data_IF_723738181708
#
_entry.id   IF_723738181708
#
_cell.length_a   1.000
_cell.length_b   1.000
_cell.length_c   1.000
_cell.angle_alpha   90.00
_cell.angle_beta   90.00
_cell.angle_gamma   90.00
#
_symmetry.space_group_name_H-M   'P 1'
#
loop_
_entity.id
_entity.type
_entity.pdbx_description
1 polymer ?
#
# COMPACT_ATOMS: atom_id res chain seq x y z
N UNK A 1 -22.31 10.82 -8.35
CA UNK A 1 -21.26 10.53 -7.55
C UNK A 1 -20.03 10.03 -9.01
N UNK A 2 -20.43 10.14 -10.04
CA UNK A 2 -19.77 9.70 -11.68
C UNK A 2 -18.70 10.67 -11.18
N UNK A 3 -18.48 11.79 -10.87
CA UNK A 3 -17.00 12.81 -10.81
C UNK A 3 -16.25 12.21 -10.20
N UNK A 4 -16.44 11.23 -9.30
CA UNK A 4 -15.46 10.69 -8.30
C UNK A 4 -14.67 9.46 -8.99
N UNK A 5 -15.16 9.38 -10.47
CA UNK A 5 -14.73 7.88 -11.24
C UNK A 5 -13.99 8.49 -12.79
N UNK A 6 -14.30 9.95 -12.80
CA UNK A 6 -13.45 10.39 -13.80
C UNK A 6 -11.80 10.31 -13.64
N UNK A 7 -11.50 10.06 -14.72
CA UNK A 7 -9.61 9.87 -14.80
C UNK A 7 -9.14 10.97 -14.62
N UNK A 8 -9.61 11.88 -14.27
CA UNK A 8 -8.56 13.23 -13.76
C UNK A 8 -8.98 13.29 -12.83
N UNK A 9 -9.94 13.13 -11.89
CA UNK A 9 -10.00 12.98 -10.34
C UNK A 9 -9.78 11.83 -9.72
N UNK A 10 -9.74 10.38 -10.12
CA UNK A 10 -8.88 9.13 -9.74
C UNK A 10 -7.17 9.68 -9.82
N UNK A 11 -6.84 10.62 -11.16
CA UNK A 11 -5.34 10.43 -10.84
C UNK A 11 -4.98 11.44 -9.93
N UNK A 12 -5.84 12.44 -9.45
CA UNK A 12 -5.48 13.70 -8.55
C UNK A 12 -5.95 13.23 -7.27
N UNK A 13 -6.76 11.75 -6.85
CA UNK A 13 -6.86 11.09 -5.79
C UNK A 13 -5.58 10.19 -5.29
N UNK A 14 -4.80 10.02 -6.76
CA UNK A 14 -3.69 8.60 -6.09
C UNK A 14 -2.31 9.72 -5.97
N UNK A 15 -1.89 10.67 -6.75
CA UNK A 15 -1.33 11.84 -6.42
C UNK A 15 -0.63 12.24 -5.10
N UNK A 16 -2.19 12.72 -4.87
CA UNK A 16 -3.13 13.83 -3.26
C UNK A 16 -2.20 12.03 -2.02
N UNK A 17 -2.69 10.88 -2.48
CA UNK A 17 -2.38 9.81 -1.43
C UNK A 17 -0.62 9.34 -1.34
N UNK A 18 -0.25 9.52 -2.12
CA UNK A 18 1.29 9.64 -2.64
C UNK A 18 1.76 11.05 -1.93
N UNK A 19 1.62 11.93 -2.20
CA UNK A 19 2.29 12.95 -1.62
C UNK A 19 1.45 12.75 -0.07
N UNK A 20 0.74 12.77 0.73
CA UNK A 20 0.46 12.62 1.73
C UNK A 20 1.33 11.55 2.58
N UNK A 21 1.42 10.72 1.82
CA UNK A 21 2.61 9.85 2.13
C UNK A 21 4.02 9.93 2.65
N UNK A 22 4.59 10.43 1.50
CA UNK A 22 5.50 11.03 1.48
C UNK A 22 6.10 12.05 2.59
N UNK A 23 5.19 13.35 2.49
CA UNK A 23 5.38 14.02 3.19
C UNK A 23 4.92 13.73 4.51
N UNK A 24 4.18 12.70 5.35
CA UNK A 24 3.64 12.19 6.40
C UNK A 24 5.59 11.25 7.28
N UNK A 25 5.99 10.82 6.00
CA UNK A 25 6.86 9.77 6.69
C UNK A 25 8.54 11.06 6.57
N UNK A 26 8.49 11.88 6.19
CA UNK A 26 9.60 12.83 6.01
C UNK A 26 9.39 13.92 7.13
N UNK A 27 8.18 14.50 7.43
CA UNK A 27 8.40 15.24 8.65
C UNK A 27 7.94 14.99 9.72
N UNK A 28 7.70 13.18 10.19
CA UNK A 28 7.70 12.22 11.17
C UNK A 28 9.22 11.78 11.24
N UNK A 29 10.19 11.26 10.48
CA UNK A 29 10.97 11.43 10.23
C UNK A 29 12.05 12.53 10.84
N UNK A 30 11.69 13.53 10.36
CA UNK A 30 12.61 15.55 10.40
C UNK A 30 12.43 15.58 12.04
N UNK A 31 11.01 15.20 12.98
CA UNK A 31 10.90 15.65 13.74
C UNK A 31 11.06 14.93 15.19
N UNK A 32 11.39 13.12 14.60
CA UNK A 32 12.00 12.26 15.11
C UNK A 32 13.33 12.26 15.51
N UNK A 33 14.21 13.15 14.15
CA UNK A 33 15.67 13.37 14.57
C UNK A 33 15.89 14.67 15.12
N UNK A 34 15.12 15.42 15.38
CA UNK A 34 15.32 16.44 15.81
C UNK A 34 15.12 16.10 17.12
N UNK A 35 13.78 15.30 17.88
CA UNK A 35 14.09 15.18 19.06
C UNK A 35 15.08 14.29 19.79
N UNK A 36 16.46 14.23 18.96
CA UNK A 36 17.41 13.84 19.50
C UNK A 36 17.24 11.68 19.25
N UNK A 37 16.25 11.61 18.20
CA UNK A 37 16.48 9.50 18.52
C UNK A 37 17.52 9.53 17.39
N UNK A 38 18.55 8.60 17.21
CA UNK A 38 18.88 7.80 16.14
C UNK A 38 18.57 7.89 14.96
N UNK A 39 19.43 9.03 13.70
CA UNK A 39 18.95 8.73 12.68
C UNK A 39 19.23 7.86 11.92
N UNK A 40 20.34 7.04 11.84
CA UNK A 40 20.07 5.97 11.14
C UNK A 40 19.53 4.25 11.53
N UNK A 41 19.39 4.50 9.50
CA UNK A 41 17.91 3.40 9.09
C UNK A 41 16.83 3.25 10.33
N UNK A 42 15.92 4.09 10.64
CA UNK A 42 14.72 3.83 11.48
C UNK A 42 13.46 3.05 10.65
N UNK A 43 13.24 2.26 11.49
CA UNK A 43 12.05 1.29 10.53
C UNK A 43 10.74 2.48 10.72
N UNK A 44 9.97 2.67 9.45
CA UNK A 44 9.16 3.46 9.38
C UNK A 44 8.31 3.73 10.65
N UNK A 45 8.02 2.72 11.55
CA UNK A 45 6.90 2.50 12.74
C UNK A 45 7.80 3.18 14.12
N UNK A 46 9.06 3.57 13.75
CA UNK A 46 9.60 3.93 15.10
C UNK A 46 9.62 5.10 15.16
N UNK A 47 9.60 6.35 14.00
CA UNK A 47 9.05 7.58 14.09
C UNK A 47 7.58 7.37 14.93
N UNK A 48 6.70 6.74 15.15
CA UNK A 48 5.59 6.04 15.94
C UNK A 48 5.81 6.79 17.12
N UNK A 49 7.35 5.73 17.79
CA UNK A 49 7.14 5.92 19.31
C UNK A 49 7.78 7.05 20.20
N UNK A 50 7.89 7.68 19.53
CA UNK A 50 8.17 9.64 20.28
C UNK A 50 7.11 10.49 19.73
N UNK A 51 6.94 10.82 21.24
CA UNK A 51 5.12 11.36 20.96
C UNK A 51 5.07 12.66 20.19
N UNK A 52 6.42 13.26 19.73
CA UNK A 52 6.05 14.50 18.98
C UNK A 52 6.33 13.77 17.79
N UNK A 53 6.80 13.22 17.01
CA UNK A 53 6.80 12.87 16.23
C UNK A 53 5.82 11.41 15.48
N UNK A 54 5.12 11.25 16.87
CA UNK A 54 3.90 10.70 16.67
C UNK A 54 2.96 10.91 15.89
N UNK A 55 2.47 11.93 15.94
CA UNK A 55 1.53 12.80 15.86
C UNK A 55 1.10 12.82 14.50
N UNK A 56 2.13 13.71 13.55
CA UNK A 56 1.72 13.45 12.00
C UNK A 56 2.11 12.01 11.40
N UNK A 57 2.62 11.38 12.07
CA UNK A 57 2.25 10.09 11.46
C UNK A 57 0.69 9.72 11.87
N UNK A 58 0.19 9.86 13.02
CA UNK A 58 -0.84 8.88 13.31
C UNK A 58 -1.97 9.94 12.23
N UNK A 59 -1.44 11.23 12.06
CA UNK A 59 -2.46 11.65 11.08
C UNK A 59 -2.94 11.25 9.47
N UNK A 60 -1.30 11.69 9.35
CA UNK A 60 -0.87 11.10 7.83
C UNK A 60 -1.13 9.62 7.17
N UNK A 61 -1.19 8.26 7.98
CA UNK A 61 -1.51 7.30 8.10
C UNK A 61 -2.99 6.69 8.09
N UNK A 62 -3.55 7.67 8.99
CA UNK A 62 -5.17 7.36 9.03
C UNK A 62 -5.93 7.91 7.72
N UNK A 63 -5.27 8.95 7.66
CA UNK A 63 -5.76 9.71 6.37
C UNK A 63 -5.59 9.12 5.22
N UNK A 64 -3.76 8.54 5.07
CA UNK A 64 -3.60 7.65 3.67
C UNK A 64 -4.11 6.10 3.99
N UNK A 65 -4.85 5.88 4.85
CA UNK A 65 -5.40 4.81 4.89
C UNK A 65 -7.40 4.78 4.49
N UNK A 66 -7.51 5.63 4.78
CA UNK A 66 -9.30 6.20 3.96
C UNK A 66 -8.89 6.50 2.42
N UNK A 67 -7.87 6.87 2.37
CA UNK A 67 -7.52 6.97 0.90
C UNK A 67 -7.63 6.05 -0.53
N UNK A 68 -6.64 5.12 0.29
CA UNK A 68 -6.55 3.83 -0.26
C UNK A 68 -7.19 2.93 -0.11
N UNK A 69 -8.75 3.06 0.64
CA UNK A 69 -9.91 2.68 0.58
C UNK A 69 -10.46 3.24 -0.90
N UNK A 70 -10.73 4.34 -0.74
CA UNK A 70 -11.24 4.92 -1.75
C UNK A 70 -10.85 4.67 -2.96
N UNK A 71 -9.15 4.87 -3.37
CA UNK A 71 -9.04 4.27 -4.09
C UNK A 71 -8.94 3.28 -5.02
N UNK A 72 -9.35 2.07 -3.76
CA UNK A 72 -9.71 0.64 -3.98
C UNK A 72 -10.97 0.63 -4.89
N UNK A 73 -11.67 1.45 -3.93
CA UNK A 73 -13.22 1.35 -4.78
C UNK A 73 -13.08 2.14 -5.84
N UNK A 74 -12.64 3.34 -6.50
CA UNK A 74 -12.80 3.95 -7.60
C UNK A 74 -11.93 2.86 -8.55
N UNK A 75 -10.97 1.99 -8.11
CA UNK A 75 -10.10 0.84 -9.46
C UNK A 75 -11.19 0.04 -9.62
N UNK A 76 -11.42 -0.47 -8.44
CA UNK A 76 -12.56 -1.92 -8.32
C UNK A 76 -13.79 -1.24 -9.48
N UNK A 77 -14.57 -0.05 -9.43
CA UNK A 77 -15.73 0.70 -10.13
C UNK A 77 -14.94 0.76 -12.06
N UNK A 78 -13.82 1.09 -12.13
CA UNK A 78 -13.14 1.55 -13.30
C UNK A 78 -13.27 0.30 -13.88
N UNK A 79 -12.54 -0.86 -13.44
CA UNK A 79 -12.28 -2.10 -13.98
C UNK A 79 -13.41 -2.66 -14.30
N UNK A 80 -14.77 -2.67 -13.47
CA UNK A 80 -16.12 -3.52 -13.74
C UNK A 80 -16.56 -2.80 -14.82
N UNK A 81 -16.73 -1.48 -14.82
CA UNK A 81 -17.00 -0.57 -15.93
C UNK A 81 -16.86 -1.55 -17.42
N UNK A 82 -15.04 -1.78 -17.45
CA UNK A 82 -14.65 -2.12 -18.59
C UNK A 82 -14.60 -3.01 -19.02
N UNK A 83 -14.53 -4.15 -17.98
CA UNK A 83 -14.78 -5.68 -17.59
C UNK A 83 -16.04 -5.90 -17.95
N UNK A 84 -17.23 -4.96 -17.86
CA UNK A 84 -18.56 -5.35 -18.47
C UNK A 84 -18.84 -5.68 -19.78
N UNK A 85 -18.29 -4.27 -20.62
CA UNK A 85 -17.90 -3.72 -21.71
C UNK A 85 -17.57 -4.92 -22.50
N UNK A 86 -16.45 -5.97 -22.29
CA UNK A 86 -15.48 -7.05 -22.91
C UNK A 86 -16.65 -8.22 -22.10
N UNK A 87 -17.51 -8.45 -22.96
CA UNK A 87 -18.58 -9.60 -22.34
C UNK A 87 -17.46 -11.43 -22.18
N UNK A 88 -17.77 -11.69 -21.15
CA UNK A 88 -17.65 -13.31 -20.99
C UNK A 88 -16.41 -13.46 -19.95
N UNK A 89 -15.31 -12.68 -19.27
CA UNK A 89 -14.21 -12.83 -17.93
C UNK A 89 -14.64 -12.90 -16.94
N UNK A 90 -15.69 -13.75 -16.38
CA UNK A 90 -16.14 -14.14 -15.00
C UNK A 90 -14.47 -14.26 -14.36
N UNK A 91 -13.49 -14.60 -14.54
CA UNK A 91 -12.12 -14.70 -14.20
C UNK A 91 -11.36 -13.44 -13.80
N UNK A 92 -12.06 -12.39 -14.65
CA UNK A 92 -11.23 -11.06 -14.48
C UNK A 92 -12.42 -10.21 -13.54
N UNK A 93 -13.72 -10.69 -13.55
CA UNK A 93 -14.58 -10.30 -12.04
C UNK A 93 -13.95 -10.40 -10.97
N UNK A 94 -14.09 -11.83 -10.49
CA UNK A 94 -13.54 -12.27 -9.48
C UNK A 94 -12.41 -11.70 -9.38
N UNK A 95 -10.79 -11.79 -10.06
CA UNK A 95 -9.76 -10.51 -9.36
C UNK A 95 -9.93 -9.73 -9.37
N UNK A 96 -10.75 -8.98 -9.83
CA UNK A 96 -11.69 -7.49 -9.84
C UNK A 96 -11.66 -7.48 -8.47
N UNK A 97 -12.79 -7.82 -8.08
CA UNK A 97 -13.31 -8.06 -6.41
C UNK A 97 -12.37 -8.28 -5.14
N UNK A 98 -11.32 -9.76 -5.39
CA UNK A 98 -10.35 -10.16 -4.62
C UNK A 98 -9.45 -8.74 -4.48
N UNK A 99 -9.24 -8.32 -5.55
CA UNK A 99 -7.93 -7.08 -5.35
C UNK A 99 -8.13 -6.15 -4.67
N UNK A 100 -9.51 -5.36 -5.13
CA UNK A 100 -10.57 -4.28 -4.24
C UNK A 100 -10.37 -4.78 -2.64
N UNK A 101 -10.85 -5.81 -2.12
CA UNK A 101 -11.21 -6.29 -0.75
C UNK A 101 -9.77 -6.01 -0.24
N UNK A 102 -8.71 -6.90 -1.11
CA UNK A 102 -7.28 -6.60 -0.51
C UNK A 102 -6.64 -5.49 -0.20
N UNK A 103 -6.95 -4.40 -0.98
CA UNK A 103 -6.52 -2.84 -0.67
C UNK A 103 -7.16 -2.61 0.18
N UNK A 104 -8.57 -2.37 -0.13
CA UNK A 104 -9.41 -2.18 1.08
C UNK A 104 -8.82 -2.60 2.83
N UNK A 105 -8.98 -3.78 2.99
CA UNK A 105 -8.29 -4.24 3.80
C UNK A 105 -7.07 -4.19 4.45
N UNK A 106 -6.14 -3.63 3.85
CA UNK A 106 -4.90 -2.81 3.86
C UNK A 106 -5.11 -1.63 4.30
N UNK A 107 -5.65 -0.64 3.47
CA UNK A 107 -6.05 0.45 3.98
C UNK A 107 -6.94 0.47 5.18
N UNK A 108 -7.68 -0.30 6.03
CA UNK A 108 -8.21 0.04 7.00
C UNK A 108 -7.48 -0.56 8.14
N UNK A 109 -5.74 -1.43 7.51
CA UNK A 109 -5.27 -1.89 8.95
C UNK A 109 -4.14 -0.89 9.12
N UNK A 110 -3.98 0.01 7.93
CA UNK A 110 -3.11 1.50 7.88
C UNK A 110 -3.65 2.47 8.73
N UNK A 111 -5.08 2.63 8.35
CA UNK A 111 -5.74 3.37 9.63
C UNK A 111 -5.36 3.20 11.00
N UNK A 112 -5.89 1.57 11.25
CA UNK A 112 -5.58 1.63 12.69
C UNK A 112 -3.96 0.90 13.26
N UNK A 113 -2.94 0.77 12.38
CA UNK A 113 -1.94 0.46 12.45
C UNK A 113 -1.48 1.94 13.41
N UNK A 114 -1.92 2.96 12.83
CA UNK A 114 -1.37 4.44 13.03
C UNK A 114 -2.05 4.40 14.96
N UNK A 115 -2.96 4.03 15.31
CA UNK A 115 -2.95 4.28 16.79
C UNK A 115 -2.47 2.99 17.99
N UNK A 116 -1.28 1.77 17.02
CA UNK A 116 -0.86 0.86 17.73
C UNK A 116 0.91 0.97 17.69
N UNK A 117 1.54 1.84 18.79
CA UNK A 117 2.94 1.97 18.37
C UNK A 117 3.59 0.78 18.72
N UNK A 118 4.56 0.52 17.94
CA UNK A 118 4.87 -1.08 18.22
C UNK A 118 5.85 -1.36 19.73
N UNK A 119 5.53 -0.04 20.67
CA UNK A 119 6.64 0.16 21.78
C UNK A 119 5.70 -0.27 23.07
N UNK A 120 4.66 -0.54 22.77
CA UNK A 120 3.45 -0.80 23.54
C UNK A 120 2.99 -1.89 23.30
N UNK A 121 2.18 -2.69 21.97
CA UNK A 121 1.84 -2.87 21.20
C UNK A 121 2.38 -4.02 20.33
N UNK A 122 3.12 -4.99 20.40
CA UNK A 122 4.47 -5.42 19.59
C UNK A 122 3.53 -6.56 18.71
N UNK A 123 2.90 -7.51 19.59
CA UNK A 123 2.16 -8.41 19.15
C UNK A 123 1.17 -7.81 17.91
N UNK A 124 0.52 -7.20 18.32
CA UNK A 124 -0.62 -6.73 17.24
C UNK A 124 -0.47 -5.80 15.97
N UNK A 125 0.84 -4.80 16.72
CA UNK A 125 1.33 -3.90 15.43
C UNK A 125 2.39 -4.57 14.03
N UNK A 126 2.94 -6.09 14.77
CA UNK A 126 3.10 -7.06 13.92
C UNK A 126 2.20 -7.95 12.90
N UNK A 127 0.97 -8.23 13.60
CA UNK A 127 -0.24 -8.48 13.22
C UNK A 127 -0.57 -7.62 11.66
N UNK A 128 -0.87 -6.24 12.43
CA UNK A 128 -1.47 -4.89 11.31
C UNK A 128 -0.71 -4.86 10.05
N UNK A 129 0.50 -5.07 10.55
CA UNK A 129 1.94 -4.95 9.93
C UNK A 129 2.28 -6.31 8.80
N UNK A 130 2.00 -7.73 9.34
CA UNK A 130 1.27 -8.28 8.25
C UNK A 130 0.55 -8.31 7.56
N UNK A 131 -0.69 -7.91 7.79
CA UNK A 131 -1.68 -7.32 6.84
C UNK A 131 -2.27 -6.71 5.53
N UNK A 132 -1.30 -5.45 6.63
CA UNK A 132 -0.77 -4.87 5.52
C UNK A 132 -0.02 -5.24 4.16
N UNK A 133 0.93 -5.52 4.22
CA UNK A 133 2.01 -5.82 3.74
C UNK A 133 1.63 -6.84 2.83
N UNK A 134 1.09 -7.89 3.44
CA UNK A 134 0.48 -9.22 2.65
C UNK A 134 -0.41 -8.73 1.43
N UNK A 135 -1.72 -7.79 2.26
CA UNK A 135 -2.62 -7.57 1.86
C UNK A 135 -2.21 -6.89 0.06
N UNK A 136 -1.24 -5.52 0.56
CA UNK A 136 -0.80 -4.75 -0.58
C UNK A 136 0.35 -5.76 -1.92
N UNK A 137 1.09 -6.56 -1.25
CA UNK A 137 1.86 -8.00 -2.11
C UNK A 137 0.54 -8.91 -2.98
N UNK A 138 -0.58 -8.98 -2.53
CA UNK A 138 -1.27 -9.99 -3.30
C UNK A 138 -2.09 -9.10 -3.91
N UNK A 139 -2.58 -8.00 -3.84
CA UNK A 139 -3.20 -7.03 -4.30
C UNK A 139 -2.22 -6.68 -5.67
N UNK A 140 -0.93 -6.45 -5.22
CA UNK A 140 0.03 -6.24 -6.52
C UNK A 140 -0.04 -7.36 -7.60
N UNK A 141 0.39 -8.84 -7.09
CA UNK A 141 -0.11 -9.84 -8.05
C UNK A 141 -0.84 -9.91 -8.58
N UNK A 142 -1.94 -10.09 -7.79
CA UNK A 142 -3.51 -10.18 -8.70
C UNK A 142 -3.54 -9.06 -9.76
N UNK A 143 -3.57 -7.78 -9.47
CA UNK A 143 -3.38 -6.28 -10.31
C UNK A 143 -2.62 -6.99 -11.73
N UNK A 144 -1.24 -7.46 -11.56
CA UNK A 144 -0.62 -7.78 -11.98
C UNK A 144 -0.65 -8.77 -13.13
N UNK A 145 -1.72 -9.88 -13.17
CA UNK A 145 -2.29 -10.83 -13.84
C UNK A 145 -3.36 -10.46 -14.18
N UNK A 146 -4.12 -9.73 -13.65
CA UNK A 146 -5.26 -9.17 -14.32
C UNK A 146 -5.33 -8.17 -15.66
N UNK A 147 -3.35 -7.12 -15.57
CA UNK A 147 -3.38 -6.90 -16.64
C UNK A 147 -2.11 -7.40 -17.78
N UNK A 148 -2.09 -8.80 -17.47
CA UNK A 148 -1.54 -9.45 -18.55
C UNK A 148 -3.09 -9.99 -19.63
N UNK A 149 -4.48 -10.61 -18.78
CA UNK A 149 -5.07 -10.70 -19.36
C UNK A 149 -6.10 -9.81 -19.81
N UNK A 150 -5.93 -8.00 -19.74
CA UNK A 150 -6.60 -7.51 -20.00
C UNK A 150 -5.77 -7.28 -21.32
N UNK A 151 -4.16 -7.21 -21.37
CA UNK A 151 -3.44 -6.94 -22.31
C UNK A 151 -3.59 -7.92 -23.76
N UNK A 152 -4.13 -9.09 -23.57
CA UNK A 152 -4.23 -9.84 -24.18
C UNK A 152 -5.81 -9.72 -25.46
N UNK A 153 -6.53 -8.54 -24.04
CA UNK A 153 -7.49 -8.42 -24.72
C UNK A 153 -8.01 -7.08 -25.83
N UNK A 154 -6.84 -6.08 -25.10
CA UNK A 154 -7.20 -4.86 -25.64
C UNK A 154 -5.10 -4.86 -25.46
N UNK A 155 -4.87 -4.12 -26.42
CA UNK A 155 -3.26 -3.76 -26.48
C UNK A 155 -2.67 -2.83 -25.83
N UNK A 156 -3.88 -1.37 -25.30
CA UNK A 156 -3.55 -0.52 -24.47
C UNK A 156 -3.08 -0.59 -23.73
N UNK A 157 -3.34 -1.53 -22.72
CA UNK A 157 -2.78 -2.17 -21.12
C UNK A 157 -1.41 -3.06 -21.37
N UNK A 158 -1.08 -3.17 -22.58
CA UNK A 158 0.43 -3.46 -22.88
C UNK A 158 1.38 -2.56 -22.00
N UNK A 159 1.23 -1.10 -21.94
CA UNK A 159 2.17 -0.38 -21.27
C UNK A 159 1.75 -0.87 -19.84
N UNK A 160 0.47 -0.86 -19.38
CA UNK A 160 0.05 -1.14 -18.20
C UNK A 160 0.54 -2.33 -17.44
N UNK A 161 0.31 -3.41 -17.86
CA UNK A 161 1.22 -4.84 -17.83
C UNK A 161 2.52 -4.26 -17.69
N UNK A 162 3.85 -4.16 -18.65
CA UNK A 162 4.66 -3.78 -17.87
C UNK A 162 5.36 -3.27 -17.31
N UNK A 163 5.01 -2.01 -16.85
CA UNK A 163 4.69 -1.25 -15.86
C UNK A 163 4.51 -1.93 -14.35
N UNK A 164 3.80 -2.59 -14.35
CA UNK A 164 3.18 -3.82 -12.99
C UNK A 164 3.98 -4.53 -13.05
N UNK A 165 4.44 -5.66 -14.33
CA UNK A 165 5.28 -6.55 -14.54
C UNK A 165 6.90 -6.11 -13.65
N UNK A 166 7.19 -4.93 -13.66
CA UNK A 166 8.48 -4.12 -13.40
C UNK A 166 8.42 -4.06 -11.83
N UNK A 167 7.03 -3.28 -11.31
CA UNK A 167 7.05 -3.34 -9.98
C UNK A 167 6.89 -4.23 -9.45
N UNK A 168 6.01 -5.78 -9.90
CA UNK A 168 6.11 -7.10 -9.29
C UNK A 168 7.68 -7.76 -8.81
N UNK A 169 8.31 -7.54 -9.91
CA UNK A 169 9.46 -7.81 -9.65
C UNK A 169 10.70 -7.53 -8.72
N UNK A 170 10.22 -5.84 -8.54
CA UNK A 170 11.09 -4.80 -7.41
C UNK A 170 10.53 -5.32 -6.08
N UNK A 171 9.28 -5.73 -6.33
CA UNK A 171 8.79 -5.76 -4.64
C UNK A 171 9.57 -7.29 -3.95
N UNK A 172 9.04 -8.08 -5.01
CA UNK A 172 9.87 -9.75 -4.94
C UNK A 172 11.40 -9.34 -4.27
N UNK A 173 12.23 -8.88 -5.25
CA UNK A 173 13.55 -8.95 -4.68
C UNK A 173 13.75 -7.83 -3.90
N UNK A 174 12.94 -6.77 -2.89
CA UNK A 174 13.01 -6.02 -2.09
C UNK A 174 12.80 -7.16 -0.61
N UNK A 175 11.90 -7.48 -1.12
CA UNK A 175 11.26 -8.50 -0.09
C UNK A 175 12.23 -9.72 0.45
N UNK A 176 12.70 -10.08 -0.97
CA UNK A 176 14.02 -10.67 -0.57
C UNK A 176 15.14 -10.59 0.42
N UNK A 177 15.63 -9.76 -0.41
CA UNK A 177 16.59 -8.65 0.17
C UNK A 177 16.56 -8.29 2.04
N UNK A 178 14.96 -7.70 2.15
CA UNK A 178 14.60 -7.70 3.34
C UNK A 178 15.15 -8.82 4.28
N UNK A 179 13.56 -10.19 3.58
CA UNK A 179 13.95 -10.98 4.45
C UNK A 179 15.63 -11.70 4.68
N UNK A 180 16.24 -11.69 3.69
CA UNK A 180 17.79 -12.06 3.96
C UNK A 180 18.31 -11.54 5.54
N UNK A 181 18.62 -10.18 4.89
CA UNK A 181 18.57 -9.05 6.01
C UNK A 181 18.48 -9.71 7.60
N UNK A 182 17.40 -9.69 7.66
CA UNK A 182 16.13 -10.12 9.25
C UNK A 182 16.71 -11.27 9.36
N UNK A 183 17.09 -12.22 8.71
CA UNK A 183 17.62 -14.11 9.43
C UNK A 183 19.06 -14.19 9.39
N UNK A 184 19.85 -12.88 8.46
CA UNK A 184 21.25 -13.22 8.98
C UNK A 184 21.70 -11.70 10.03
N UNK A 185 21.03 -11.50 10.45
CA UNK A 185 21.16 -10.35 11.76
C UNK A 185 21.59 -11.06 12.98
N UNK A 186 22.79 -10.92 13.75
CA UNK A 186 23.10 -11.56 14.75
C UNK A 186 21.85 -11.44 15.70
N UNK A 187 21.38 -12.49 17.03
CA UNK A 187 20.47 -12.47 17.63
C UNK A 187 21.05 -11.39 18.91
N UNK A 188 20.35 -10.87 19.63
CA UNK A 188 20.33 -10.18 20.70
C UNK A 188 20.73 -10.90 21.77
N UNK A 189 20.98 -11.86 21.87
CA UNK A 189 21.12 -12.96 23.10
C UNK A 189 22.44 -13.32 22.90
N UNK A 190 23.79 -12.37 23.06
CA UNK A 190 25.28 -12.47 22.98
C UNK A 190 25.78 -11.42 23.96
#
# INVERSE_FOLDING_TARGET
MEWLLQAGTVRKTLQASIALQLTTLATSYAIWVYEGCDPFMPWISDTDTNQVSGVPFTIGFSVSGLMIIVLSWQYYRLRADWISSHSGVSRLEFLNVVSALLAALAGVFITWIAFTPWSEQLALHLIQAKVIFGGLGLWALLTTVMASDMASLDSRFEIVHRARRLRTAIMIVFASLLGCLLYTSPSPRD
#
